data_IF_400346117210
#
_entry.id   IF_400346117210
#
_cell.length_a   1.000
_cell.length_b   1.000
_cell.length_c   1.000
_cell.angle_alpha   90.00
_cell.angle_beta   90.00
_cell.angle_gamma   90.00
#
_symmetry.space_group_name_H-M   'P 1'
#
loop_
_entity.id
_entity.type
_entity.pdbx_description
1 polymer ?
#
# COMPACT_ATOMS: atom_id res chain seq x y z
N UNK A 1 -32.79 0.93 -10.03
CA UNK A 1 -31.51 1.74 -10.12
C UNK A 1 -31.07 2.79 -9.47
N UNK A 2 -31.95 3.41 -9.07
CA UNK A 2 -31.71 4.99 -7.99
C UNK A 2 -31.02 4.41 -6.98
N UNK A 3 -31.58 3.26 -5.85
CA UNK A 3 -31.31 3.02 -4.94
C UNK A 3 -29.65 2.25 -4.79
N UNK A 4 -29.83 1.66 -6.10
CA UNK A 4 -28.56 0.49 -6.33
C UNK A 4 -27.61 1.58 -6.63
N UNK A 5 -27.52 2.78 -6.86
CA UNK A 5 -26.46 3.93 -7.42
C UNK A 5 -26.22 4.44 -6.29
N UNK A 6 -27.25 4.67 -5.08
CA UNK A 6 -27.06 5.31 -3.99
C UNK A 6 -26.03 4.54 -3.21
N UNK A 7 -26.08 2.98 -2.74
CA UNK A 7 -25.64 2.11 -1.91
C UNK A 7 -24.33 2.20 -2.63
N UNK A 8 -24.31 1.74 -3.96
CA UNK A 8 -22.56 1.37 -4.41
C UNK A 8 -21.47 2.80 -4.11
N UNK A 9 -22.39 4.22 -4.20
CA UNK A 9 -21.87 5.33 -4.21
C UNK A 9 -21.43 5.57 -2.76
N UNK A 10 -21.88 5.08 -1.80
CA UNK A 10 -22.31 5.09 -0.07
C UNK A 10 -20.70 4.36 0.00
N UNK A 11 -21.07 3.09 -0.20
CA UNK A 11 -19.36 2.13 0.05
C UNK A 11 -18.06 2.66 -0.37
N UNK A 12 -18.43 3.16 -1.54
CA UNK A 12 -17.11 3.86 -2.22
C UNK A 12 -16.52 4.92 -1.45
N UNK A 13 -17.42 6.17 -1.05
CA UNK A 13 -17.00 6.81 -0.34
C UNK A 13 -16.67 6.27 1.62
N UNK A 14 -16.79 5.67 1.43
CA UNK A 14 -16.28 4.63 2.63
C UNK A 14 -14.74 4.53 2.93
N UNK A 15 -15.28 3.10 1.43
CA UNK A 15 -13.64 2.97 1.13
C UNK A 15 -12.65 3.85 0.78
N UNK A 16 -13.19 5.09 0.06
CA UNK A 16 -12.20 6.24 -0.40
C UNK A 16 -11.57 6.88 1.34
N UNK A 17 -12.75 7.43 2.38
CA UNK A 17 -12.15 7.64 3.65
C UNK A 17 -11.34 6.77 4.37
N UNK A 18 -11.59 5.56 4.74
CA UNK A 18 -10.31 4.65 4.90
C UNK A 18 -9.57 4.44 4.44
N UNK A 19 -9.58 3.99 3.31
CA UNK A 19 -7.90 4.03 2.68
C UNK A 19 -6.93 5.60 2.77
N UNK A 20 -7.85 6.55 2.90
CA UNK A 20 -6.80 7.69 3.37
C UNK A 20 -6.64 7.84 4.67
N UNK A 21 -7.26 7.34 5.33
CA UNK A 21 -7.10 7.44 7.11
C UNK A 21 -6.17 6.75 7.47
N UNK A 22 -6.18 5.52 6.36
CA UNK A 22 -4.83 4.04 6.75
C UNK A 22 -3.80 4.51 6.07
N UNK A 23 -3.66 5.61 5.08
CA UNK A 23 -2.97 5.77 3.87
C UNK A 23 -2.24 4.53 3.19
N UNK A 24 -4.01 3.67 2.90
CA UNK A 24 -3.43 2.56 1.63
C UNK A 24 -3.75 2.91 0.45
N UNK A 25 -3.27 2.12 -0.61
CA UNK A 25 -3.22 2.49 -2.22
C UNK A 25 -3.80 1.15 -2.63
N UNK A 26 -4.88 1.16 -3.46
CA UNK A 26 -5.56 0.33 -3.97
C UNK A 26 -5.39 0.12 -5.22
N UNK A 27 -5.29 -1.28 -6.37
CA UNK A 27 -4.93 -1.66 -7.27
C UNK A 27 -6.13 -2.35 -7.90
N UNK A 28 -6.71 -2.70 -9.08
CA UNK A 28 -7.79 -3.41 -9.66
C UNK A 28 -6.79 -4.33 -10.79
N UNK A 29 -7.85 -5.64 -10.23
CA UNK A 29 -7.63 -6.65 -11.78
C UNK A 29 -8.90 -7.19 -12.06
N UNK A 30 -9.36 -6.57 -13.41
CA UNK A 30 -10.81 -7.38 -13.64
C UNK A 30 -10.86 -8.01 -14.60
N UNK A 31 -11.35 -9.19 -14.70
CA UNK A 31 -11.78 -10.12 -16.12
C UNK A 31 -13.26 -10.17 -16.19
N UNK A 32 -14.24 -10.44 -15.91
CA UNK A 32 -15.91 -10.46 -15.88
C UNK A 32 -16.57 -8.86 -15.75
N UNK A 33 -15.64 -8.38 -14.98
CA UNK A 33 -16.35 -7.00 -14.56
C UNK A 33 -16.02 -5.71 -16.01
N UNK A 34 -14.62 -6.15 -16.28
CA UNK A 34 -14.37 -5.23 -17.43
C UNK A 34 -14.43 -3.67 -17.58
N UNK A 35 -13.38 -3.24 -16.16
CA UNK A 35 -12.96 -1.78 -15.97
C UNK A 35 -14.24 -1.29 -15.29
N UNK A 36 -15.51 -1.93 -14.58
CA UNK A 36 -16.48 -1.51 -13.59
C UNK A 36 -15.74 -1.05 -12.21
N UNK A 37 -15.19 -2.12 -11.62
CA UNK A 37 -14.75 -1.64 -10.42
C UNK A 37 -13.42 -0.20 -10.40
N UNK A 38 -13.01 -0.47 -11.35
CA UNK A 38 -12.11 0.84 -11.72
C UNK A 38 -13.08 1.95 -11.87
N UNK A 39 -13.82 2.06 -12.95
CA UNK A 39 -14.84 3.24 -12.72
C UNK A 39 -15.76 3.57 -11.83
N UNK A 40 -16.20 2.79 -10.78
CA UNK A 40 -16.59 3.01 -9.85
C UNK A 40 -15.73 3.58 -8.89
N UNK A 41 -14.81 3.24 -8.39
CA UNK A 41 -13.82 3.23 -7.86
C UNK A 41 -13.37 5.13 -7.76
N UNK A 42 -12.97 5.67 -9.12
CA UNK A 42 -12.94 7.21 -9.90
C UNK A 42 -14.20 7.81 -9.75
N UNK A 43 -15.48 7.31 -9.62
CA UNK A 43 -16.90 8.17 -9.35
C UNK A 43 -16.39 9.44 -8.48
N UNK A 44 -15.61 8.89 -7.50
CA UNK A 44 -15.42 10.17 -6.13
C UNK A 44 -14.11 10.55 -6.62
N UNK A 45 -14.64 12.47 -6.23
CA UNK A 45 -13.49 13.32 -6.52
C UNK A 45 -12.38 12.85 -5.03
N UNK A 46 -11.18 12.93 -5.77
CA UNK A 46 -9.92 12.46 -4.83
C UNK A 46 -10.18 11.44 -4.59
N UNK A 47 -10.02 9.97 -4.96
CA UNK A 47 -9.65 8.95 -5.91
C UNK A 47 -8.48 8.65 -6.14
N UNK A 48 -7.79 9.60 -6.76
CA UNK A 48 -6.05 9.69 -7.13
C UNK A 48 -5.40 9.80 -5.49
N UNK A 49 -5.83 9.87 -4.66
CA UNK A 49 -4.94 9.63 -2.90
C UNK A 49 -4.88 8.22 -2.69
N UNK A 50 -5.90 7.36 -3.29
CA UNK A 50 -5.82 6.26 -2.91
C UNK A 50 -6.18 4.97 -4.41
N UNK A 51 -6.52 5.33 -5.06
CA UNK A 51 -6.23 4.43 -6.32
C UNK A 51 -5.54 4.64 -7.42
N UNK A 52 -4.89 3.62 -7.42
CA UNK A 52 -3.34 3.71 -8.48
C UNK A 52 -3.60 3.69 -9.83
N UNK A 53 -4.80 2.67 -10.14
CA UNK A 53 -5.35 1.79 -10.67
C UNK A 53 -5.59 0.81 -11.56
N UNK A 54 -5.53 0.25 -12.50
CA UNK A 54 -6.11 -1.10 -12.27
C UNK A 54 -5.94 -1.66 -13.66
N UNK A 55 -6.13 -2.99 -14.32
CA UNK A 55 -5.41 -4.18 -15.17
C UNK A 55 -6.88 -4.66 -15.49
N UNK A 56 -7.18 -4.39 -16.82
CA UNK A 56 -8.95 -5.31 -17.58
C UNK A 56 -7.81 -6.52 -18.06
N UNK A 57 -7.70 -7.61 -17.51
CA UNK A 57 -7.06 -8.89 -18.05
C UNK A 57 -7.96 -9.61 -18.46
N UNK A 58 -8.84 -9.45 -19.29
CA UNK A 58 -9.96 -10.22 -19.96
C UNK A 58 -9.80 -11.38 -20.49
N UNK A 59 -8.55 -11.20 -21.41
CA UNK A 59 -8.03 -12.19 -22.34
C UNK A 59 -7.13 -12.86 -20.85
N UNK A 60 -6.76 -14.50 -21.18
CA UNK A 60 -6.01 -15.10 -20.31
C UNK A 60 -4.04 -14.88 -20.62
N UNK A 61 -3.83 -14.64 -21.80
CA UNK A 61 -2.67 -14.19 -21.82
C UNK A 61 -2.13 -12.89 -21.29
N UNK A 62 -3.12 -11.80 -21.11
CA UNK A 62 -3.09 -10.66 -20.39
C UNK A 62 -3.21 -10.85 -18.96
N UNK A 63 -3.64 -11.97 -18.38
CA UNK A 63 -3.53 -12.53 -16.92
C UNK A 63 -2.18 -13.19 -16.35
N UNK A 64 -1.50 -13.71 -17.71
CA UNK A 64 -0.05 -14.46 -17.65
C UNK A 64 0.87 -12.91 -17.93
N UNK A 65 0.96 -12.43 -18.85
CA UNK A 65 1.57 -11.19 -19.44
C UNK A 65 2.01 -9.88 -18.32
N UNK A 66 1.29 -9.81 -18.24
CA UNK A 66 0.57 -8.57 -17.44
C UNK A 66 1.07 -8.86 -15.53
N UNK A 67 0.52 -9.51 -15.83
CA UNK A 67 -0.53 -10.09 -14.01
C UNK A 67 0.63 -11.18 -13.89
N UNK A 68 1.39 -11.45 -14.41
CA UNK A 68 2.17 -12.69 -13.78
C UNK A 68 1.03 -14.11 -13.39
N UNK A 69 0.34 -14.27 -14.00
CA UNK A 69 -0.82 -15.82 -13.25
C UNK A 69 0.21 -16.66 -14.20
N UNK A 70 0.26 -17.49 -12.94
CA UNK A 70 1.19 -18.78 -13.78
C UNK A 70 0.40 -19.93 -14.92
N UNK A 71 0.75 -19.98 -15.85
CA UNK A 71 0.22 -20.84 -16.85
C UNK A 71 -0.49 -22.38 -16.33
N UNK A 72 0.70 -22.84 -15.54
CA UNK A 72 0.32 -24.16 -14.84
C UNK A 72 -0.75 -23.98 -13.81
N UNK A 73 -1.31 -22.92 -13.13
CA UNK A 73 -2.38 -22.08 -12.28
C UNK A 73 -3.90 -22.12 -13.37
N UNK A 74 -3.51 -21.50 -14.82
CA UNK A 74 -4.39 -21.60 -15.85
C UNK A 74 -5.03 -23.00 -16.24
N UNK A 75 -4.00 -23.57 -16.24
CA UNK A 75 -4.13 -25.13 -17.43
C UNK A 75 -4.65 -26.04 -16.42
N UNK A 76 -4.35 -26.01 -14.74
CA UNK A 76 -5.06 -26.93 -13.54
C UNK A 76 -6.04 -26.05 -13.47
N UNK A 77 -6.55 -25.08 -13.18
CA UNK A 77 -7.75 -24.58 -12.07
C UNK A 77 -8.93 -24.10 -13.11
N UNK A 78 -7.99 -23.43 -14.11
CA UNK A 78 -8.79 -22.75 -15.36
C UNK A 78 -8.70 -21.09 -14.67
N UNK A 79 -9.21 -20.08 -15.89
CA UNK A 79 -9.22 -18.76 -15.62
C UNK A 79 -10.15 -18.40 -14.88
N UNK A 80 -11.58 -19.24 -14.21
CA UNK A 80 -12.32 -18.75 -13.08
C UNK A 80 -12.06 -19.92 -11.92
N UNK A 81 -11.40 -19.63 -11.06
CA UNK A 81 -10.82 -20.05 -10.04
C UNK A 81 -10.46 -19.08 -8.82
N UNK A 82 -10.35 -19.26 -7.68
CA UNK A 82 -9.81 -19.36 -6.57
C UNK A 82 -8.45 -18.69 -6.51
N UNK A 83 -7.46 -19.96 -6.98
CA UNK A 83 -5.95 -19.58 -7.38
C UNK A 83 -5.95 -18.14 -8.53
N UNK A 84 -6.81 -18.44 -9.34
CA UNK A 84 -6.46 -17.39 -10.60
C UNK A 84 -6.99 -16.21 -9.99
N UNK A 85 -7.65 -16.00 -9.17
CA UNK A 85 -8.27 -14.48 -8.24
C UNK A 85 -6.85 -14.23 -7.95
N UNK A 86 -6.75 -14.86 -6.84
CA UNK A 86 -5.31 -14.60 -6.08
C UNK A 86 -4.52 -14.31 -6.59
N UNK A 87 -3.96 -14.64 -7.70
CA UNK A 87 -2.93 -14.52 -8.62
C UNK A 87 -3.49 -13.53 -9.44
N UNK A 88 -4.00 -12.92 -9.98
CA UNK A 88 -4.69 -11.57 -10.05
C UNK A 88 -4.07 -10.47 -9.27
N UNK A 89 -4.87 -10.88 -7.75
CA UNK A 89 -4.83 -9.61 -6.99
C UNK A 89 -3.19 -9.29 -6.53
N UNK A 90 -2.38 -10.44 -6.55
CA UNK A 90 -1.01 -10.04 -6.29
C UNK A 90 -0.81 -9.73 -7.34
N UNK A 91 -0.51 -10.06 -8.55
CA UNK A 91 -0.15 -9.25 -9.79
C UNK A 91 -0.66 -8.11 -10.08
N UNK A 92 -2.05 -7.54 -9.79
CA UNK A 92 -2.11 -6.01 -9.91
C UNK A 92 -1.53 -5.33 -8.81
N UNK A 93 -1.55 -5.68 -7.51
CA UNK A 93 -0.52 -5.36 -6.37
C UNK A 93 0.48 -4.29 -7.01
N UNK A 94 1.66 -5.58 -7.35
CA UNK A 94 2.97 -5.66 -7.74
C UNK A 94 3.13 -4.62 -8.99
N UNK A 95 2.59 -5.00 -10.08
CA UNK A 95 2.74 -4.39 -11.45
C UNK A 95 2.32 -2.71 -10.94
N UNK A 96 1.16 -2.37 -10.20
CA UNK A 96 0.80 -0.98 -10.06
C UNK A 96 1.70 -0.05 -8.69
N UNK A 97 2.48 -1.10 -8.10
CA UNK A 97 2.87 -0.44 -7.05
C UNK A 97 2.07 -0.69 -5.27
N UNK A 98 1.09 -1.04 -5.64
CA UNK A 98 -0.03 -0.34 -4.24
C UNK A 98 0.04 -1.40 -3.56
N UNK A 99 -0.77 -0.96 -1.65
CA UNK A 99 -0.24 -1.85 -1.06
C UNK A 99 -1.37 -2.90 -0.68
N UNK A 100 -2.49 -2.75 -1.48
CA UNK A 100 -3.90 -3.68 -1.95
C UNK A 100 -4.07 -3.96 -3.14
N UNK A 101 -3.96 -4.93 -3.87
CA UNK A 101 -4.68 -5.61 -5.23
C UNK A 101 -5.80 -6.54 -4.90
N UNK A 102 -7.12 -5.88 -5.72
CA UNK A 102 -8.08 -6.49 -5.58
C UNK A 102 -8.33 -7.19 -6.92
N UNK A 103 -9.32 -8.22 -7.14
CA UNK A 103 -9.20 -8.99 -7.94
C UNK A 103 -10.88 -9.56 -8.61
N UNK A 104 -11.30 -9.45 -9.82
CA UNK A 104 -12.61 -10.61 -10.23
C UNK A 104 -12.09 -11.74 -11.28
N UNK A 105 -12.61 -12.59 -11.32
CA UNK A 105 -12.66 -13.46 -12.44
C UNK A 105 -13.92 -14.70 -12.59
N UNK A 106 -14.29 -14.67 -13.72
CA UNK A 106 -16.25 -15.50 -13.36
C UNK A 106 -16.90 -15.36 -14.65
N UNK A 107 -18.36 -16.18 -14.68
CA UNK A 107 -18.63 -16.46 -15.77
C UNK A 107 -19.80 -15.57 -15.83
N UNK A 108 -19.99 -14.45 -16.18
CA UNK A 108 -20.97 -13.66 -15.98
C UNK A 108 -22.59 -13.99 -16.94
N UNK A 109 -22.46 -14.96 -17.55
CA UNK A 109 -23.33 -15.43 -18.82
C UNK A 109 -23.64 -14.35 -19.68
N UNK A 110 -24.52 -15.21 -21.20
CA UNK A 110 -25.47 -15.89 -20.60
C UNK A 110 -24.98 -17.47 -21.27
N UNK A 111 -23.58 -17.53 -21.86
CA UNK A 111 -22.89 -18.01 -22.31
C UNK A 111 -21.66 -18.51 -20.98
N UNK A 112 -20.68 -19.48 -21.68
CA UNK A 112 -19.65 -20.00 -20.69
C UNK A 112 -19.42 -21.17 -19.47
N UNK A 113 -20.50 -21.21 -19.57
CA UNK A 113 -20.46 -22.40 -18.56
C UNK A 113 -20.12 -23.54 -18.45
N UNK A 114 -19.03 -24.31 -17.76
CA UNK A 114 -18.52 -25.31 -18.16
C UNK A 114 -19.21 -26.18 -17.19
N UNK A 115 -18.95 -27.43 -17.03
CA UNK A 115 -19.00 -28.83 -16.35
C UNK A 115 -18.52 -28.48 -14.58
N UNK A 116 -19.13 -28.53 -13.94
CA UNK A 116 -18.56 -27.77 -12.45
C UNK A 116 -18.56 -26.24 -12.37
N UNK A 117 -18.60 -25.38 -13.29
CA UNK A 117 -18.42 -23.64 -13.55
C UNK A 117 -19.83 -23.10 -14.01
N UNK A 118 -20.89 -22.94 -13.21
CA UNK A 118 -22.10 -22.54 -13.81
C UNK A 118 -21.58 -20.98 -14.27
N UNK A 119 -22.57 -20.55 -15.10
CA UNK A 119 -23.24 -19.15 -15.10
C UNK A 119 -23.43 -18.30 -13.89
N UNK A 120 -22.64 -16.48 -13.79
CA UNK A 120 -22.81 -16.47 -11.94
C UNK A 120 -21.85 -17.14 -11.38
N UNK A 121 -20.77 -18.37 -11.66
CA UNK A 121 -20.23 -18.34 -10.49
C UNK A 121 -18.77 -17.28 -10.71
N UNK A 122 -18.06 -16.88 -9.30
CA UNK A 122 -17.25 -15.58 -9.54
C UNK A 122 -16.44 -16.09 -8.12
N UNK A 123 -15.21 -15.35 -8.58
CA UNK A 123 -14.11 -15.18 -7.33
C UNK A 123 -13.41 -13.92 -7.13
N UNK A 124 -13.47 -13.49 -6.14
CA UNK A 124 -12.58 -12.46 -5.90
C UNK A 124 -11.31 -12.37 -5.15
N UNK A 125 -10.39 -11.77 -5.52
CA UNK A 125 -9.37 -11.85 -4.45
C UNK A 125 -9.28 -10.68 -3.75
N UNK A 126 -8.41 -10.64 -3.04
CA UNK A 126 -7.44 -9.58 -2.22
C UNK A 126 -5.94 -9.64 -1.78
N UNK A 127 -5.25 -8.99 -2.40
CA UNK A 127 -3.96 -9.12 -1.67
C UNK A 127 -3.62 -8.22 -1.29
N UNK A 128 -2.69 -8.77 -0.47
CA UNK A 128 -1.42 -7.38 0.46
C UNK A 128 0.11 -8.13 0.13
N UNK A 129 0.65 -7.50 1.43
CA UNK A 129 2.04 -8.00 1.20
C UNK A 129 2.43 -9.32 1.95
N UNK A 130 1.64 -9.61 2.90
CA UNK A 130 1.49 -11.10 3.53
C UNK A 130 0.73 -12.20 2.95
N UNK A 131 -0.04 -12.23 2.09
CA UNK A 131 -0.31 -13.13 1.30
C UNK A 131 -1.73 -12.33 0.44
N UNK A 132 -2.54 -13.75 0.23
CA UNK A 132 -3.93 -13.06 -0.74
C UNK A 132 -5.03 -14.21 0.07
N UNK A 133 -6.38 -13.75 -0.14
CA UNK A 133 -7.69 -14.39 -0.12
C UNK A 133 -8.43 -14.33 -0.81
N UNK A 134 -9.59 -15.26 -0.75
CA UNK A 134 -9.98 -15.08 -1.63
C UNK A 134 -11.85 -15.10 -1.13
N UNK A 135 -12.50 -15.17 -2.04
CA UNK A 135 -14.00 -15.40 -1.91
C UNK A 135 -14.47 -16.18 -3.06
N UNK A 136 -15.80 -17.23 -3.09
CA UNK A 136 -16.24 -17.64 -4.18
C UNK A 136 -18.20 -17.02 -3.99
N UNK A 137 -18.58 -16.58 -5.08
CA UNK A 137 -19.76 -16.14 -5.46
C UNK A 137 -20.76 -16.75 -6.31
N UNK A 138 -22.13 -16.95 -6.49
CA UNK A 138 -22.71 -17.92 -7.06
C UNK A 138 -23.93 -16.42 -6.98
N UNK A 139 -24.23 -15.87 -8.55
CA UNK A 139 -24.95 -14.96 -8.93
C UNK A 139 -26.12 -16.03 -10.06
N UNK A 140 -27.12 -15.37 -9.86
CA UNK A 140 -28.82 -15.76 -10.69
C UNK A 140 -28.76 -14.95 -11.34
N UNK A 141 -28.35 -13.61 -11.70
CA UNK A 141 -28.69 -12.68 -12.47
C UNK A 141 -28.40 -12.92 -13.85
N UNK A 142 -29.01 -11.85 -14.57
CA UNK A 142 -28.41 -11.52 -16.15
C UNK A 142 -27.13 -10.78 -16.08
N UNK A 143 -26.65 -11.10 -17.14
CA UNK A 143 -25.25 -10.72 -17.73
C UNK A 143 -24.45 -9.26 -16.75
N UNK A 144 -25.24 -8.19 -16.98
CA UNK A 144 -24.97 -6.98 -16.53
C UNK A 144 -25.63 -7.02 -14.71
N UNK A 145 -26.37 -7.67 -14.68
CA UNK A 145 -26.74 -8.06 -12.93
C UNK A 145 -25.45 -8.56 -12.16
N UNK A 146 -24.82 -9.47 -13.19
CA UNK A 146 -24.03 -10.53 -12.28
C UNK A 146 -22.41 -9.88 -11.95
N UNK A 147 -22.37 -8.97 -12.97
CA UNK A 147 -21.44 -7.99 -12.88
C UNK A 147 -20.94 -7.26 -12.54
N UNK A 148 -22.41 -6.60 -11.91
CA UNK A 148 -22.83 -5.59 -10.89
C UNK A 148 -22.23 -6.14 -9.60
N UNK A 149 -22.92 -7.15 -9.33
CA UNK A 149 -22.74 -8.43 -7.88
C UNK A 149 -21.42 -8.64 -7.48
N UNK A 150 -20.71 -8.79 -8.89
CA UNK A 150 -19.07 -9.22 -8.61
C UNK A 150 -18.40 -7.60 -8.38
N UNK A 151 -18.56 -6.71 -8.59
CA UNK A 151 -18.43 -5.65 -8.64
C UNK A 151 -18.21 -5.13 -7.43
N UNK A 152 -19.68 -5.53 -6.44
CA UNK A 152 -20.11 -4.89 -5.53
C UNK A 152 -19.11 -6.33 -4.60
N UNK A 153 -19.30 -7.29 -4.94
CA UNK A 153 -18.70 -8.40 -3.89
C UNK A 153 -17.05 -7.93 -3.38
N UNK A 154 -16.10 -7.53 -4.71
CA UNK A 154 -14.74 -7.09 -4.45
C UNK A 154 -14.75 -5.77 -3.79
N UNK A 155 -15.69 -4.57 -3.69
CA UNK A 155 -15.63 -2.88 -2.90
C UNK A 155 -15.89 -3.65 -1.78
N UNK A 156 -16.86 -4.52 -1.33
CA UNK A 156 -17.12 -5.22 -0.10
C UNK A 156 -15.90 -5.76 0.69
N UNK A 157 -15.34 -6.81 -0.16
CA UNK A 157 -14.47 -7.47 0.44
C UNK A 157 -13.25 -6.09 0.99
N UNK A 158 -12.71 -5.13 0.04
CA UNK A 158 -12.45 -3.73 0.15
C UNK A 158 -12.37 -3.12 1.23
N UNK A 159 -13.56 -2.95 1.37
CA UNK A 159 -14.23 -2.37 2.47
C UNK A 159 -13.63 -3.02 4.06
N UNK A 160 -14.55 -4.47 3.58
CA UNK A 160 -14.50 -5.06 5.10
C UNK A 160 -12.91 -5.23 5.62
N UNK A 161 -11.99 -5.34 4.55
CA UNK A 161 -10.31 -5.66 5.00
C UNK A 161 -10.27 -3.94 5.90
N UNK A 162 -10.59 -3.01 4.95
CA UNK A 162 -10.02 -1.34 5.58
C UNK A 162 -10.37 -1.47 6.89
N UNK A 163 -11.62 -1.86 7.39
CA UNK A 163 -12.36 -1.99 8.56
C UNK A 163 -11.47 -2.80 9.75
N UNK A 164 -11.06 -3.87 8.87
CA UNK A 164 -10.34 -4.92 10.27
C UNK A 164 -9.17 -4.18 10.47
N UNK A 165 -8.38 -3.48 9.33
CA UNK A 165 -6.85 -2.80 9.32
C UNK A 165 -7.49 -1.70 10.62
N UNK A 166 -8.28 -0.85 10.30
CA UNK A 166 -8.76 0.23 11.16
C UNK A 166 -9.05 -0.50 12.77
N UNK A 167 -9.63 -1.36 12.86
CA UNK A 167 -10.26 -2.15 14.06
C UNK A 167 -8.47 -2.74 14.94
N UNK A 168 -7.65 -3.43 14.01
CA UNK A 168 -6.34 -3.58 14.88
C UNK A 168 -4.95 -2.53 15.28
N UNK A 169 -5.80 -1.54 14.91
CA UNK A 169 -5.16 -0.28 15.55
C UNK A 169 -5.63 -0.21 16.91
N UNK A 170 -4.65 0.03 18.24
CA UNK A 170 -4.57 0.36 19.56
C UNK A 170 -4.07 1.12 19.89
N UNK A 171 -2.68 1.39 19.53
CA UNK A 171 -2.30 3.07 19.63
C UNK A 171 -1.83 3.60 18.27
N UNK A 172 -1.94 4.87 18.29
CA UNK A 172 -1.17 5.79 17.36
C UNK A 172 0.10 6.86 18.19
N UNK A 173 0.70 7.01 17.39
CA UNK A 173 2.13 7.48 17.66
C UNK A 173 2.35 8.37 16.50
N UNK A 174 2.98 9.90 16.66
CA UNK A 174 3.23 10.43 16.03
C UNK A 174 5.10 10.46 15.85
N UNK A 175 5.43 10.30 14.96
CA UNK A 175 7.19 10.47 14.85
C UNK A 175 7.30 11.37 13.45
N UNK A 176 8.68 11.63 13.79
CA UNK A 176 9.72 12.15 12.98
C UNK A 176 10.31 11.54 12.06
N UNK A 177 10.46 11.36 10.89
CA UNK A 177 11.79 10.91 10.17
C UNK A 177 12.66 12.02 9.51
N UNK A 178 13.97 11.63 9.36
CA UNK A 178 15.11 12.54 8.74
C UNK A 178 15.52 11.59 7.88
N UNK A 179 15.44 12.13 6.35
CA UNK A 179 16.33 11.95 5.35
C UNK A 179 17.39 12.96 5.32
N UNK A 180 18.89 12.20 5.27
CA UNK A 180 20.26 13.00 5.18
C UNK A 180 20.51 12.94 4.23
N UNK A 181 20.59 13.91 3.23
CA UNK A 181 21.37 13.68 1.97
C UNK A 181 22.73 14.47 1.69
N UNK A 182 23.80 13.60 1.67
CA UNK A 182 24.88 14.03 0.85
C UNK A 182 25.43 13.65 -0.65
N UNK A 183 25.90 14.29 -1.52
CA UNK A 183 26.05 14.39 -2.58
C UNK A 183 25.19 13.92 -3.48
N UNK A 184 23.77 13.52 -3.03
CA UNK A 184 22.80 13.03 -3.96
C UNK A 184 22.48 11.28 -3.54
N UNK A 185 23.35 10.72 -2.52
CA UNK A 185 23.19 9.90 -1.51
C UNK A 185 22.07 9.89 -0.37
N UNK A 186 21.35 9.02 -0.01
CA UNK A 186 20.60 9.25 1.19
C UNK A 186 21.81 8.03 2.50
N UNK A 187 21.46 8.79 3.69
CA UNK A 187 21.76 8.02 4.77
C UNK A 187 20.95 7.17 5.00
N UNK A 188 21.24 6.12 5.37
CA UNK A 188 20.11 5.07 5.90
C UNK A 188 21.02 4.45 7.48
N UNK A 189 20.36 4.28 8.14
CA UNK A 189 21.04 3.98 9.27
C UNK A 189 20.00 2.41 10.00
N UNK A 190 21.14 1.32 10.37
CA UNK A 190 20.25 0.15 10.91
C UNK A 190 20.05 0.32 12.01
N UNK A 191 18.60 -0.20 12.74
CA UNK A 191 18.12 -0.26 13.84
C UNK A 191 19.05 -1.03 14.78
N UNK A 192 19.56 -1.28 15.88
CA UNK A 192 20.42 -2.10 16.22
C UNK A 192 18.82 -3.01 17.31
N UNK A 193 19.76 -4.35 17.78
CA UNK A 193 18.89 -5.47 18.10
C UNK A 193 18.21 -4.72 19.83
N UNK A 194 18.76 -3.56 20.24
CA UNK A 194 17.93 -3.23 21.62
C UNK A 194 17.24 -2.73 21.49
N UNK A 195 16.49 -1.46 20.60
CA UNK A 195 15.64 -1.09 20.19
C UNK A 195 14.15 -1.99 20.37
N UNK A 196 12.87 -0.95 20.85
CA UNK A 196 11.95 -1.78 20.99
C UNK A 196 11.21 -2.37 19.80
N UNK A 197 11.51 -1.61 18.32
CA UNK A 197 10.03 -1.85 17.44
C UNK A 197 11.49 -1.77 16.14
N UNK A 198 11.37 -2.53 14.96
CA UNK A 198 11.88 -2.78 13.79
C UNK A 198 13.02 -3.22 13.75
N UNK A 199 13.89 -4.22 15.09
CA UNK A 199 15.35 -4.56 15.25
C UNK A 199 15.78 -5.39 13.51
N UNK A 200 17.09 -4.51 13.08
CA UNK A 200 17.94 -4.52 12.29
C UNK A 200 16.92 -4.37 11.29
N UNK A 201 15.79 -3.38 10.85
CA UNK A 201 15.59 -3.06 9.79
C UNK A 201 16.45 -1.44 9.47
N UNK A 202 16.30 -1.24 8.48
CA UNK A 202 17.00 0.28 8.00
C UNK A 202 16.00 1.42 8.07
N UNK A 203 16.21 2.56 8.48
CA UNK A 203 15.49 3.80 8.65
C UNK A 203 16.16 4.84 8.32
N UNK A 204 15.73 5.92 8.26
CA UNK A 204 15.95 7.39 8.53
C UNK A 204 16.37 7.53 10.03
N UNK A 205 16.79 9.15 11.03
CA UNK A 205 17.04 9.48 11.89
C UNK A 205 15.63 9.42 12.17
N UNK A 206 15.03 9.00 13.30
CA UNK A 206 13.39 8.79 13.61
C UNK A 206 13.30 8.56 15.25
N UNK A 207 12.34 9.52 15.71
CA UNK A 207 11.69 9.75 16.98
C UNK A 207 10.80 10.21 17.25
N UNK A 208 9.95 9.87 18.57
CA UNK A 208 8.64 10.42 18.71
C UNK A 208 8.64 12.02 18.91
N UNK A 209 7.39 12.55 18.22
CA UNK A 209 7.33 13.66 18.15
C UNK A 209 6.70 13.69 19.91
N UNK A 210 7.40 14.58 21.09
CA UNK A 210 7.44 15.10 21.94
C UNK A 210 5.85 15.92 21.92
N UNK A 211 5.27 15.86 22.94
CA UNK A 211 3.97 16.87 23.58
C UNK A 211 4.78 18.22 23.67
N UNK A 212 4.16 18.75 22.77
CA UNK A 212 4.42 20.23 22.91
C UNK A 212 5.60 20.83 21.95
N UNK A 213 6.26 19.89 21.04
CA UNK A 213 7.18 20.20 20.50
C UNK A 213 6.61 20.29 18.67
N UNK A 214 7.12 20.96 18.02
CA UNK A 214 7.04 21.30 16.46
C UNK A 214 7.78 20.16 15.72
N UNK A 215 6.96 19.76 14.63
CA UNK A 215 7.45 18.51 14.14
C UNK A 215 8.86 18.67 13.54
N UNK A 216 9.89 19.71 12.87
CA UNK A 216 10.88 20.05 12.40
C UNK A 216 12.22 20.59 14.31
N UNK A 217 11.26 20.98 15.24
CA UNK A 217 11.92 21.03 16.34
C UNK A 217 12.52 19.59 17.00
N UNK A 218 11.88 19.07 16.79
CA UNK A 218 11.96 17.13 17.45
C UNK A 218 12.72 17.03 16.28
N UNK A 219 12.84 17.00 14.97
CA UNK A 219 13.75 16.71 14.21
C UNK A 219 15.33 17.16 14.19
N UNK A 220 15.40 18.04 15.16
CA UNK A 220 16.62 18.88 15.36
C UNK A 220 17.18 18.38 16.63
N UNK A 221 16.42 17.72 17.50
CA UNK A 221 16.40 16.88 18.55
C UNK A 221 17.58 15.47 18.36
N UNK A 222 16.18 15.11 17.53
CA UNK A 222 16.56 13.67 16.82
C UNK A 222 18.18 13.34 16.39
N UNK A 223 18.36 14.75 15.00
CA UNK A 223 19.50 14.34 14.54
C UNK A 223 20.50 14.43 15.53
N UNK A 224 20.68 15.58 16.49
CA UNK A 224 22.06 15.65 17.26
C UNK A 224 21.71 14.46 18.66
N UNK A 225 20.59 13.84 19.02
CA UNK A 225 20.85 12.82 19.81
C UNK A 225 21.22 11.37 19.12
N UNK A 226 20.83 11.36 18.10
CA UNK A 226 20.98 9.81 17.01
C UNK A 226 22.37 10.14 16.00
N UNK A 227 22.56 10.90 15.63
CA UNK A 227 23.69 11.02 14.76
C UNK A 227 24.21 12.11 15.00
N UNK A 228 24.32 13.32 15.83
CA UNK A 228 25.60 14.00 16.75
C UNK A 228 25.63 15.41 15.60
N UNK A 229 24.33 15.69 14.85
CA UNK A 229 24.51 16.29 13.58
C UNK A 229 23.72 17.74 14.46
N UNK A 230 24.48 19.37 14.80
CA UNK A 230 23.73 20.90 15.12
C UNK A 230 23.19 21.34 13.53
N UNK A 231 22.52 22.25 13.98
CA UNK A 231 21.71 23.62 13.12
C UNK A 231 22.81 23.55 11.89
N UNK A 232 23.89 23.91 12.10
CA UNK A 232 25.30 24.31 11.59
C UNK A 232 25.53 23.35 10.70
N UNK A 233 25.31 22.59 10.86
CA UNK A 233 25.66 20.96 10.02
C UNK A 233 24.73 20.38 9.07
N UNK A 234 23.57 21.19 9.23
CA UNK A 234 22.50 20.50 8.25
C UNK A 234 22.04 21.94 7.24
N UNK A 235 21.40 22.01 6.49
CA UNK A 235 20.33 22.14 5.79
C UNK A 235 18.96 22.15 5.31
N UNK A 236 17.83 22.77 5.60
CA UNK A 236 16.68 21.86 5.44
C UNK A 236 16.29 21.70 4.27
N UNK A 237 16.10 21.22 3.37
CA UNK A 237 15.62 20.92 1.56
C UNK A 237 14.10 21.03 1.59
N UNK A 238 13.75 20.53 2.25
CA UNK A 238 12.38 20.44 2.22
C UNK A 238 11.76 19.49 3.48
N UNK A 239 10.20 19.76 4.08
CA UNK A 239 9.09 19.51 5.00
C UNK A 239 7.84 18.49 4.27
N UNK A 240 7.78 17.52 4.40
CA UNK A 240 6.87 16.82 3.57
C UNK A 240 5.25 16.70 4.28
N UNK A 241 4.59 16.50 3.44
CA UNK A 241 3.13 16.12 4.35
C UNK A 241 3.37 14.64 5.29
N UNK A 242 2.59 14.72 6.50
CA UNK A 242 2.74 13.49 7.31
C UNK A 242 1.83 12.48 6.56
N UNK A 243 2.26 11.39 7.09
CA UNK A 243 1.92 10.02 6.11
C UNK A 243 1.57 8.70 7.43
N UNK A 244 0.39 7.86 7.30
CA UNK A 244 -0.18 7.16 7.92
C UNK A 244 0.55 5.76 7.43
N UNK A 245 1.63 5.30 8.70
CA UNK A 245 2.47 3.91 8.73
C UNK A 245 1.22 2.49 9.65
N UNK A 246 0.77 2.10 9.06
CA UNK A 246 -0.30 1.17 9.96
C UNK A 246 0.78 -0.50 10.12
N UNK A 247 0.79 -0.85 10.94
CA UNK A 247 1.27 -2.19 11.57
C UNK A 247 0.33 -3.09 12.19
N UNK A 248 0.14 -3.90 11.53
CA UNK A 248 -1.45 -4.94 12.54
C UNK A 248 -0.53 -5.71 13.21
N UNK A 249 0.39 -6.49 13.15
CA UNK A 249 1.27 -7.01 14.28
C UNK A 249 0.94 -6.53 15.11
N UNK A 250 1.85 -5.17 15.25
CA UNK A 250 1.97 -4.44 16.56
C UNK A 250 0.89 -3.80 16.98
N UNK A 251 -0.43 -3.70 16.10
CA UNK A 251 -1.30 -2.84 16.38
C UNK A 251 -1.22 -1.78 16.56
N UNK A 252 -0.37 -0.85 16.00
CA UNK A 252 0.10 0.44 15.77
C UNK A 252 0.61 1.45 14.43
N UNK A 253 -0.47 2.76 14.78
CA UNK A 253 -0.49 3.26 13.49
C UNK A 253 0.52 4.96 13.53
N UNK A 254 1.38 4.85 12.71
CA UNK A 254 2.60 5.50 13.13
C UNK A 254 2.16 6.94 12.11
N UNK A 255 1.91 8.40 12.35
CA UNK A 255 2.02 9.32 11.79
C UNK A 255 3.72 9.88 11.55
N UNK A 256 4.49 9.92 10.00
CA UNK A 256 5.64 10.13 9.85
C UNK A 256 5.41 11.63 9.62
N UNK A 257 6.10 12.31 10.01
CA UNK A 257 6.44 13.97 9.48
C UNK A 257 7.96 13.45 9.12
N UNK A 258 8.32 13.69 7.64
CA UNK A 258 9.04 12.98 6.94
C UNK A 258 9.73 14.84 6.23
N UNK A 259 11.18 14.80 6.66
CA UNK A 259 11.68 15.90 6.49
C UNK A 259 13.15 14.82 6.01
N UNK A 260 13.54 16.13 4.65
CA UNK A 260 14.35 15.99 4.18
C UNK A 260 15.86 17.24 4.46
N UNK A 261 16.83 17.02 4.52
CA UNK A 261 18.12 17.64 4.86
C UNK A 261 19.04 17.34 4.42
N UNK A 262 20.68 18.56 3.73
CA UNK A 262 21.48 18.43 3.53
C UNK A 262 22.46 18.46 4.33
N UNK A 263 23.73 17.27 4.36
CA UNK A 263 24.49 17.30 5.37
C UNK A 263 25.68 17.96 4.71
N UNK A 264 26.48 18.78 5.73
CA UNK A 264 27.81 19.71 4.84
C UNK A 264 28.79 18.76 5.07
N UNK A 265 28.75 17.84 6.22
CA UNK A 265 30.23 17.23 5.79
C UNK A 265 29.68 15.36 6.46
N UNK A 266 29.64 14.45 5.49
CA UNK A 266 29.24 13.42 5.86
C UNK A 266 30.19 12.57 7.10
N UNK A 267 31.08 13.04 7.11
CA UNK A 267 31.99 12.56 8.23
C UNK A 267 31.61 12.98 9.79
N UNK A 268 30.89 14.14 9.63
CA UNK A 268 30.53 14.57 11.24
C UNK A 268 29.41 13.95 11.72
N UNK A 269 28.91 12.70 10.78
CA UNK A 269 27.74 11.60 11.31
C UNK A 269 28.61 10.59 12.17
N UNK A 270 28.03 10.57 13.75
CA UNK A 270 28.25 9.42 15.03
C UNK A 270 27.25 8.84 15.25
N UNK A 271 26.61 7.77 14.71
CA UNK A 271 25.62 6.63 15.73
C UNK A 271 25.85 6.50 17.12
N UNK A 272 24.58 6.53 17.33
CA UNK A 272 24.43 6.19 18.76
C UNK A 272 24.13 4.58 18.77
N UNK A 273 24.12 4.23 20.33
CA UNK A 273 23.69 2.80 20.80
C UNK A 273 22.35 2.18 19.75
N UNK A 274 21.55 2.91 19.51
CA UNK A 274 20.19 2.92 18.89
C UNK A 274 20.93 2.03 17.41
N UNK A 275 21.58 2.58 17.22
CA UNK A 275 21.89 2.18 15.49
C UNK A 275 23.38 1.01 15.38
N UNK A 276 23.19 0.08 14.54
CA UNK A 276 24.05 -0.73 14.60
C UNK A 276 25.19 -0.64 12.97
N UNK A 277 24.37 0.05 11.98
CA UNK A 277 25.39 0.28 10.92
C UNK A 277 24.99 1.74 10.15
N UNK A 278 25.53 1.76 9.31
CA UNK A 278 25.42 3.04 8.88
C UNK A 278 25.43 3.25 6.88
N UNK A 279 24.77 3.51 6.25
CA UNK A 279 24.58 3.17 4.61
C UNK A 279 24.68 4.36 3.89
N UNK A 280 25.56 4.83 3.31
CA UNK A 280 25.07 6.14 2.25
C UNK A 280 24.82 5.58 0.58
N UNK A 281 23.22 5.20 0.36
CA UNK A 281 22.76 4.39 -0.84
C UNK A 281 22.20 5.48 -1.78
N UNK A 282 22.17 5.02 -3.29
CA UNK A 282 21.37 6.15 -4.15
C UNK A 282 20.01 5.81 -3.97
N UNK A 283 18.90 6.87 -3.77
CA UNK A 283 17.52 7.12 -3.39
C UNK A 283 16.81 6.13 -4.48
N UNK A 284 16.94 5.75 -5.78
CA UNK A 284 16.40 4.38 -6.01
C UNK A 284 16.44 3.37 -5.16
N UNK A 285 17.68 2.79 -4.68
CA UNK A 285 18.00 1.69 -4.24
C UNK A 285 17.29 1.23 -2.44
N UNK A 286 16.63 2.47 -1.87
CA UNK A 286 16.15 2.47 -0.74
C UNK A 286 15.18 1.25 -0.66
N UNK A 287 14.16 0.83 -1.90
CA UNK A 287 13.35 -0.30 -1.76
C UNK A 287 14.01 -1.80 -1.93
N UNK A 288 15.41 -1.76 -1.91
CA UNK A 288 15.91 -3.00 -1.91
C UNK A 288 16.48 -3.32 -0.57
N UNK A 289 16.33 -2.43 0.58
CA UNK A 289 16.69 -2.98 1.81
C UNK A 289 15.48 -3.50 2.73
N UNK A 290 15.93 -4.47 3.72
CA UNK A 290 14.60 -4.04 4.98
C UNK A 290 14.22 -2.94 5.69
N UNK A 291 13.09 -2.10 4.83
CA UNK A 291 13.07 -0.93 5.96
C UNK A 291 12.10 -1.29 7.19
N UNK A 292 11.93 -0.06 7.98
CA UNK A 292 10.67 0.13 8.43
C UNK A 292 9.68 0.62 7.39
N UNK A 293 8.26 0.63 8.19
CA UNK A 293 7.06 0.44 6.92
C UNK A 293 7.31 1.90 6.44
N UNK A 294 7.23 2.02 5.22
CA UNK A 294 6.60 2.75 4.72
C UNK A 294 7.90 4.38 4.24
N UNK A 295 8.96 4.03 4.44
CA UNK A 295 10.17 4.77 4.44
C UNK A 295 10.50 5.09 2.98
N UNK A 296 10.06 4.10 1.94
CA UNK A 296 10.26 4.79 0.68
C UNK A 296 9.58 5.82 0.54
N UNK A 297 8.24 5.44 0.65
CA UNK A 297 6.65 6.35 0.45
C UNK A 297 7.34 7.95 1.33
N UNK A 298 7.35 7.88 2.45
CA UNK A 298 8.21 9.07 3.29
C UNK A 298 9.47 9.49 2.40
N UNK A 299 10.38 9.02 1.96
CA UNK A 299 11.39 9.64 1.14
C UNK A 299 10.67 10.23 -0.12
N UNK A 300 9.84 10.15 -0.84
CA UNK A 300 9.04 10.52 -1.83
C UNK A 300 8.31 11.44 -1.66
N UNK A 301 8.09 11.70 -0.41
CA UNK A 301 7.06 13.26 0.29
C UNK A 301 8.86 14.46 0.14
N UNK A 302 9.36 14.14 0.63
CA UNK A 302 10.64 15.10 0.31
C UNK A 302 11.54 15.08 -0.76
N UNK A 303 11.69 13.54 -1.49
CA UNK A 303 12.43 14.17 -2.73
C UNK A 303 12.27 15.74 -3.04
N UNK A 304 13.31 16.18 -3.61
CA UNK A 304 13.36 17.16 -4.85
C UNK A 304 13.49 16.35 -5.84
N UNK A 305 12.60 16.21 -6.94
CA UNK A 305 12.93 16.09 -8.40
C UNK A 305 13.34 16.99 -8.97
#
# INVERSE_FOLDING_TARGET
MVERGHMERKLVKEIGALAKELSQTIAVAESATGGMISSILTDISGSSDYFRGGVVAYHNDVKVCVLGVDEGTLSSYGAVSSETAAEMAVGVRSVVGADIGVSDTGIAGPTGATPGKPVGLFYVGLAVMDGARTEQHQFDGNRPQNRSSAAQAVLTMLRDYLLEIKASIREEKRVVTCFLEHEGKICLLRRSLSVGTYKGAWAGVSGYLEPGNKPLEQAMIEMWEEVHLGADDVELMKEGEPLAAVDKQLGMKWIVHPFHFRVKEQDKIHIDWEHSDLRWVDPKDIGMYPTVPRLLEAWQRVSIV
#
